data_IF_148025014253
#
_entry.id   IF_148025014253
#
_cell.length_a   1.000
_cell.length_b   1.000
_cell.length_c   1.000
_cell.angle_alpha   90.00
_cell.angle_beta   90.00
_cell.angle_gamma   90.00
#
_symmetry.space_group_name_H-M   'P 1'
#
loop_
_entity.id
_entity.type
_entity.pdbx_description
1 polymer ?
#
# COMPACT_ATOMS: atom_id res chain seq x y z
N UNK A 1 14.71 11.67 3.70
CA UNK A 1 14.47 11.76 2.12
C UNK A 1 14.36 13.21 1.78
N UNK A 2 14.50 13.59 0.78
CA UNK A 2 13.79 14.76 0.14
C UNK A 2 12.69 14.41 -0.35
N UNK A 3 11.40 15.71 -0.49
CA UNK A 3 10.33 15.56 -0.82
C UNK A 3 9.99 14.60 -2.19
N UNK A 4 11.14 15.15 -3.13
CA UNK A 4 10.81 14.58 -4.82
C UNK A 4 11.82 12.94 -4.41
N UNK A 5 12.16 12.44 -3.75
CA UNK A 5 12.60 10.89 -3.26
C UNK A 5 11.26 10.39 -2.80
N UNK A 6 10.54 11.16 -1.64
CA UNK A 6 9.72 10.52 -1.01
C UNK A 6 8.39 10.03 -2.18
N UNK A 7 8.03 11.63 -2.81
CA UNK A 7 7.04 11.05 -4.09
C UNK A 7 7.43 10.16 -4.59
N UNK A 8 8.80 10.13 -5.22
CA UNK A 8 8.78 8.86 -6.32
C UNK A 8 8.54 7.75 -5.74
N UNK A 9 9.02 7.15 -4.64
CA UNK A 9 9.24 6.22 -3.46
C UNK A 9 7.75 5.70 -3.66
N UNK A 10 6.63 6.76 -2.84
CA UNK A 10 5.33 6.62 -2.91
C UNK A 10 4.73 6.01 -4.45
N UNK A 11 5.29 6.41 -5.32
CA UNK A 11 4.38 6.88 -6.46
C UNK A 11 4.87 5.12 -7.16
N UNK A 12 5.77 4.81 -6.80
CA UNK A 12 6.70 3.49 -7.01
C UNK A 12 5.83 2.42 -6.58
N UNK A 13 6.15 2.32 -5.34
CA UNK A 13 4.95 1.38 -4.21
C UNK A 13 3.88 1.31 -4.76
N UNK A 14 2.73 2.06 -4.90
CA UNK A 14 1.23 2.12 -5.24
C UNK A 14 1.52 1.83 -6.82
N UNK A 15 2.73 2.08 -7.62
CA UNK A 15 2.39 1.31 -9.13
C UNK A 15 2.60 -0.41 -8.58
N UNK A 16 3.62 -0.89 -7.76
CA UNK A 16 3.47 -2.52 -7.66
C UNK A 16 2.12 -2.95 -7.05
N UNK A 17 1.56 -2.20 -6.00
CA UNK A 17 0.38 -2.10 -5.61
C UNK A 17 -0.73 -2.58 -5.99
N UNK A 18 -1.51 -1.34 -7.31
CA UNK A 18 -2.18 -1.35 -7.57
C UNK A 18 -2.59 -2.96 -8.71
N UNK A 19 -1.88 -3.15 -9.79
CA UNK A 19 -1.95 -4.47 -10.35
C UNK A 19 -2.30 -5.82 -9.60
N UNK A 20 -1.76 -5.59 -8.32
CA UNK A 20 -1.73 -7.13 -7.27
C UNK A 20 -3.50 -7.08 -6.57
N UNK A 21 -3.77 -5.54 -5.93
CA UNK A 21 -5.30 -5.39 -5.89
C UNK A 21 -5.84 -6.03 -7.17
N UNK A 22 -5.91 -5.28 -8.15
CA UNK A 22 -6.93 -5.89 -9.57
C UNK A 22 -6.64 -6.98 -9.98
N UNK A 23 -5.95 -8.27 -9.48
CA UNK A 23 -5.54 -9.15 -9.80
C UNK A 23 -6.06 -10.18 -8.60
N UNK A 24 -5.84 -9.79 -7.63
CA UNK A 24 -6.61 -9.80 -6.11
C UNK A 24 -8.30 -10.28 -6.19
N UNK A 25 -8.67 -9.19 -6.78
CA UNK A 25 -10.10 -8.67 -6.72
C UNK A 25 -10.62 -9.63 -7.68
N UNK A 26 -9.83 -9.81 -8.83
CA UNK A 26 -10.36 -10.56 -9.91
C UNK A 26 -10.58 -12.41 -9.45
N UNK A 27 -9.21 -12.81 -8.40
CA UNK A 27 -9.67 -14.22 -7.50
C UNK A 27 -9.90 -14.62 -6.95
N UNK A 28 -10.42 -13.08 -6.03
CA UNK A 28 -11.13 -13.40 -5.09
C UNK A 28 -12.96 -14.17 -4.94
N UNK A 29 -12.86 -14.88 -6.37
CA UNK A 29 -14.15 -15.51 -6.72
C UNK A 29 -13.95 -16.79 -7.03
N UNK A 30 -12.42 -16.69 -7.05
CA UNK A 30 -12.33 -18.48 -7.16
C UNK A 30 -11.33 -19.33 -6.44
N UNK A 31 -11.48 -18.32 -4.85
CA UNK A 31 -10.71 -18.95 -3.59
C UNK A 31 -11.88 -20.07 -3.11
N UNK A 32 -11.52 -21.27 -2.99
CA UNK A 32 -11.95 -21.79 -2.27
C UNK A 32 -13.18 -21.13 -1.35
N UNK A 33 -14.22 -21.75 -0.48
CA UNK A 33 -15.20 -21.16 0.79
C UNK A 33 -14.34 -20.88 1.88
N UNK A 34 -13.30 -22.15 2.45
CA UNK A 34 -13.02 -21.60 3.56
C UNK A 34 -11.50 -20.97 3.63
N UNK A 35 -11.49 -20.43 2.48
CA UNK A 35 -10.09 -19.47 2.32
C UNK A 35 -10.59 -18.16 2.16
N UNK A 36 -11.40 -17.89 1.68
CA UNK A 36 -12.45 -16.80 1.43
C UNK A 36 -12.77 -15.50 2.13
N UNK A 37 -12.56 -16.08 3.46
CA UNK A 37 -12.59 -14.50 4.40
C UNK A 37 -11.46 -14.17 4.56
N UNK A 38 -10.14 -15.30 4.73
CA UNK A 38 -8.87 -14.77 5.40
C UNK A 38 -8.80 -14.04 3.94
N UNK A 39 -8.89 -14.65 2.76
CA UNK A 39 -8.47 -13.86 1.52
C UNK A 39 -8.91 -12.47 1.22
N UNK A 40 -9.98 -12.28 1.59
CA UNK A 40 -11.15 -10.91 1.16
C UNK A 40 -10.34 -9.85 2.71
N UNK A 41 -10.08 -10.13 4.25
CA UNK A 41 -9.92 -9.67 5.14
C UNK A 41 -8.33 -8.88 4.67
N UNK A 42 -7.52 -9.81 3.72
CA UNK A 42 -6.24 -9.34 3.41
C UNK A 42 -6.66 -8.48 1.99
N UNK A 43 -7.13 -8.68 1.36
CA UNK A 43 -7.84 -7.85 0.25
C UNK A 43 -8.33 -6.75 0.73
N UNK A 44 -9.04 -6.67 1.51
CA UNK A 44 -9.32 -5.02 2.10
C UNK A 44 -7.93 -4.70 3.27
N UNK A 45 -7.34 -5.03 4.20
CA UNK A 45 -6.24 -4.76 4.40
C UNK A 45 -5.34 -3.93 3.60
N UNK A 46 -5.06 -4.59 1.91
CA UNK A 46 -4.31 -4.25 1.11
C UNK A 46 -5.10 -2.84 0.50
N UNK A 47 -5.82 -2.93 0.33
CA UNK A 47 -7.13 -1.62 0.25
C UNK A 47 -6.89 -0.49 0.84
N UNK A 48 -6.48 -0.54 2.05
CA UNK A 48 -6.37 0.27 3.43
C UNK A 48 -5.09 0.61 3.34
N UNK A 49 -3.95 -0.05 3.13
CA UNK A 49 -2.79 0.45 2.56
C UNK A 49 -2.35 1.06 1.73
N UNK A 50 -3.14 1.06 0.13
CA UNK A 50 -3.18 1.89 -0.64
C UNK A 50 -3.65 3.23 -0.50
N UNK A 51 -4.73 3.09 0.06
CA UNK A 51 -5.40 4.01 0.48
C UNK A 51 -4.64 5.64 1.55
N UNK A 52 -3.28 4.81 2.42
CA UNK A 52 -2.54 5.72 3.57
C UNK A 52 -1.61 5.74 2.54
N UNK A 53 -1.58 5.12 1.64
CA UNK A 53 -0.15 5.42 0.66
C UNK A 53 -0.36 6.98 -0.41
N UNK A 54 -1.93 6.52 -0.63
CA UNK A 54 -2.49 7.73 -1.11
C UNK A 54 -2.60 8.94 -0.76
N UNK A 55 -2.44 8.73 0.34
CA UNK A 55 -2.76 9.88 1.55
C UNK A 55 -1.81 10.51 1.44
N UNK A 56 -0.85 9.74 1.98
CA UNK A 56 0.81 10.66 2.26
C UNK A 56 0.97 10.94 0.89
N UNK A 57 0.88 10.62 -0.44
CA UNK A 57 1.65 11.67 -1.59
C UNK A 57 0.60 12.54 -1.63
N UNK A 58 -0.36 12.46 -1.39
CA UNK A 58 -1.14 14.28 -1.17
C UNK A 58 -0.72 15.08 -0.54
N UNK A 59 -0.04 14.34 0.54
CA UNK A 59 0.24 15.23 1.66
C UNK A 59 1.64 15.71 1.25
N UNK A 60 2.30 15.33 0.96
CA UNK A 60 3.60 15.26 0.42
C UNK A 60 3.79 16.17 -0.76
N UNK A 61 2.76 15.97 -1.98
CA UNK A 61 2.69 17.29 -2.68
C UNK A 61 1.70 18.47 -2.13
N UNK A 62 1.17 18.30 -1.29
CA UNK A 62 0.48 20.02 -0.72
C UNK A 62 1.41 20.35 0.60
N UNK A 63 2.19 19.54 1.05
CA UNK A 63 3.47 20.15 2.20
C UNK A 63 4.34 21.02 1.00
N UNK A 64 4.63 22.60 1.58
CA UNK A 64 5.72 23.27 1.02
C UNK A 64 7.32 22.91 1.32
N UNK A 65 7.96 22.99 0.58
CA UNK A 65 9.31 22.28 0.63
C UNK A 65 10.00 22.82 1.90
N UNK A 66 9.90 24.38 2.47
CA UNK A 66 10.56 24.78 3.97
C UNK A 66 9.70 24.44 4.98
N UNK A 67 8.51 23.18 4.72
CA UNK A 67 8.00 22.88 5.79
C UNK A 67 8.01 21.26 5.85
N UNK A 68 9.34 20.46 5.01
CA UNK A 68 9.32 19.04 4.51
C UNK A 68 9.59 18.60 5.59
N UNK A 69 11.03 19.46 6.24
CA UNK A 69 11.74 18.87 6.79
C UNK A 69 10.86 18.06 8.45
N UNK A 70 9.62 19.14 8.83
CA UNK A 70 8.90 19.54 9.80
C UNK A 70 7.79 18.29 10.19
N UNK A 71 7.71 17.41 8.55
CA UNK A 71 6.88 16.29 8.51
C UNK A 71 7.43 15.24 8.18
N UNK A 72 8.49 15.26 7.29
CA UNK A 72 8.96 14.31 6.54
C UNK A 72 9.26 12.76 6.96
N UNK A 73 9.77 13.29 8.52
CA UNK A 73 9.91 12.16 9.61
C UNK A 73 8.50 11.32 9.84
N UNK A 74 7.45 11.80 10.09
CA UNK A 74 5.92 10.93 10.41
C UNK A 74 5.71 10.23 9.17
N UNK A 75 5.73 11.28 8.05
CA UNK A 75 5.68 10.70 6.19
C UNK A 75 6.65 9.55 6.46
N UNK A 76 7.48 9.44 6.37
CA UNK A 76 8.47 8.25 6.16
C UNK A 76 8.60 6.99 7.15
N UNK A 77 8.11 7.20 8.36
CA UNK A 77 7.70 6.27 9.02
C UNK A 77 6.59 5.34 8.40
N UNK A 78 5.11 6.87 8.02
CA UNK A 78 4.31 5.90 7.66
C UNK A 78 3.98 5.20 6.41
N UNK A 79 4.97 5.73 5.30
CA UNK A 79 4.96 5.03 4.16
C UNK A 79 5.76 3.73 4.35
N UNK A 80 6.98 3.18 5.49
CA UNK A 80 8.01 2.45 5.86
C UNK A 80 6.73 1.21 6.40
N UNK A 81 5.76 1.62 7.00
CA UNK A 81 4.82 0.74 7.72
C UNK A 81 3.70 0.27 6.67
N UNK A 82 3.35 1.30 6.19
CA UNK A 82 2.47 0.84 4.97
C UNK A 82 2.77 -0.33 3.78
N UNK A 83 4.13 -0.21 3.09
CA UNK A 83 4.72 -0.58 2.43
C UNK A 83 5.14 -1.54 3.14
N UNK A 84 5.60 -2.32 4.14
CA UNK A 84 5.96 -3.33 4.77
C UNK A 84 4.87 -4.05 4.99
N UNK A 85 4.07 -3.79 5.32
CA UNK A 85 2.21 -4.46 5.40
C UNK A 85 1.32 -4.94 4.13
N UNK A 86 1.50 -3.55 3.47
CA UNK A 86 1.03 -4.54 2.20
C UNK A 86 2.18 -5.40 1.54
N UNK A 87 3.54 -5.38 1.58
CA UNK A 87 4.28 -6.43 1.05
C UNK A 87 3.54 -8.16 1.63
N UNK A 88 3.40 -7.91 2.73
CA UNK A 88 3.19 -9.07 3.47
C UNK A 88 1.56 -9.57 3.14
N UNK A 89 0.68 -8.69 2.97
CA UNK A 89 -0.98 -9.26 2.80
C UNK A 89 -0.16 -9.86 1.42
N UNK A 90 0.13 -9.23 0.24
CA UNK A 90 0.03 -9.70 -1.23
C UNK A 90 1.37 -10.97 -0.74
N UNK A 91 2.16 -10.94 -0.05
CA UNK A 91 2.73 -12.52 0.16
C UNK A 91 1.41 -13.72 0.39
N UNK A 92 0.82 -13.10 1.68
CA UNK A 92 0.12 -14.06 2.22
C UNK A 92 -1.44 -13.93 0.84
N UNK A 93 -1.47 -13.54 0.07
CA UNK A 93 -2.49 -13.61 -0.72
C UNK A 93 -2.07 -14.80 -1.79
N UNK A 94 -0.56 -14.81 -2.16
CA UNK A 94 -0.04 -15.45 -2.99
C UNK A 94 -0.30 -16.92 -2.70
N UNK A 95 0.01 -17.06 -1.33
CA UNK A 95 -0.03 -18.20 -0.58
C UNK A 95 -1.35 -19.15 -0.48
N UNK A 96 -2.22 -18.50 -0.07
CA UNK A 96 -4.09 -18.56 -0.35
C UNK A 96 -4.44 -19.35 -1.16
N UNK A 97 -3.64 -19.43 -2.97
CA UNK A 97 -4.38 -19.34 -4.00
C UNK A 97 -3.39 -20.64 -4.46
N UNK A 98 -2.08 -20.97 -4.22
CA UNK A 98 -1.47 -21.61 -4.82
C UNK A 98 -1.65 -23.19 -4.08
#
# INVERSE_FOLDING_TARGET
MTKQEFITKVKADLAVFTPTLDYGNQMSTRVKEDAKSQYQTKLADLKTQKEKLESFLREAESTADDKWEGVSSRLESGLYDSSRRATEDVEELKKVYV
#
